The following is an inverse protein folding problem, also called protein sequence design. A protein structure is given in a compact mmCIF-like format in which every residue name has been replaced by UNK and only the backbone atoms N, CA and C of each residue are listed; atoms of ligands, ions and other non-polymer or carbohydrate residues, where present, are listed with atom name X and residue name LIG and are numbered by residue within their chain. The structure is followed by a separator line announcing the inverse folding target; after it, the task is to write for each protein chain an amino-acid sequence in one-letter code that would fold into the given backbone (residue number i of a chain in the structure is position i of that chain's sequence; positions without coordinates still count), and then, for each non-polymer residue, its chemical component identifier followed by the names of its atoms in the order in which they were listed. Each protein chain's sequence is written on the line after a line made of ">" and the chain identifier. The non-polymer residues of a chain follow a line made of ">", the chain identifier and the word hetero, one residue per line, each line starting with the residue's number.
data_IF_096798462027
#
_entry.id   IF_096798462027
#
_cell.length_a   1.000
_cell.length_b   1.000
_cell.length_c   1.000
_cell.angle_alpha   90.00
_cell.angle_beta   90.00
_cell.angle_gamma   90.00
#
_symmetry.space_group_name_H-M   'P 1'
#
loop_
_entity.id
_entity.type
_entity.pdbx_description
1 polymer ?
#
# COMPACT_ATOMS: atom_id res chain seq x y z
N UNK A 1 -14.15 16.16 0.85
CA UNK A 1 -14.93 15.63 1.97
C UNK A 1 -14.67 13.82 2.37
N UNK A 2 -15.24 13.24 2.73
CA UNK A 2 -14.67 11.63 2.56
C UNK A 2 -15.25 11.18 1.51
N UNK A 3 -16.30 11.46 1.29
CA UNK A 3 -16.90 10.69 -0.32
C UNK A 3 -15.95 11.50 -1.48
N UNK A 4 -15.63 12.68 -1.60
CA UNK A 4 -14.86 12.76 -2.46
C UNK A 4 -13.74 12.20 -2.39
N UNK A 5 -12.80 12.14 -1.13
CA UNK A 5 -11.77 11.26 -1.16
C UNK A 5 -11.58 9.71 -1.46
N UNK A 6 -13.05 8.91 -1.06
CA UNK A 6 -13.45 7.77 -1.76
C UNK A 6 -13.70 7.32 -3.02
N UNK A 7 -13.90 8.44 -3.87
CA UNK A 7 -14.34 8.79 -5.15
C UNK A 7 -13.24 8.82 -6.05
N UNK A 8 -11.98 9.62 -5.62
CA UNK A 8 -10.90 9.52 -6.11
C UNK A 8 -10.05 8.95 -5.78
N UNK A 9 -9.88 7.89 -4.44
CA UNK A 9 -8.90 7.21 -4.27
C UNK A 9 -9.77 5.41 -4.80
N UNK A 10 -10.68 5.87 -5.38
CA UNK A 10 -11.78 4.41 -6.16
C UNK A 10 -11.85 3.32 -4.92
N UNK A 11 -12.15 3.78 -3.58
CA UNK A 11 -12.65 2.67 -2.46
C UNK A 11 -14.15 3.13 -1.92
N UNK A 12 -14.49 2.56 -1.58
CA UNK A 12 -15.60 2.27 -0.39
C UNK A 12 -15.63 3.62 0.55
N UNK A 13 -16.16 4.47 0.86
CA UNK A 13 -16.06 5.59 1.91
C UNK A 13 -16.12 4.93 2.91
N UNK A 14 -16.73 3.53 3.67
CA UNK A 14 -15.85 3.33 4.76
C UNK A 14 -13.95 3.14 5.18
N UNK A 15 -13.88 3.05 3.62
CA UNK A 15 -12.43 2.26 3.95
C UNK A 15 -11.04 3.25 3.62
N UNK A 16 -11.86 4.80 3.89
CA UNK A 16 -11.33 5.92 3.93
C UNK A 16 -10.32 5.98 5.32
N UNK A 17 -8.94 6.40 5.23
CA UNK A 17 -8.73 5.78 6.69
C UNK A 17 -8.13 7.38 6.88
N UNK A 18 -8.17 7.39 8.27
CA UNK A 18 -8.16 8.58 9.22
C UNK A 18 -6.44 9.84 8.63
N UNK A 19 -5.77 8.74 8.06
CA UNK A 19 -4.62 9.67 7.17
C UNK A 19 -4.80 9.47 5.72
N UNK A 20 -5.60 10.17 5.07
CA UNK A 20 -6.36 9.82 3.57
C UNK A 20 -4.45 10.41 2.71
N UNK A 21 -3.66 10.80 2.87
CA UNK A 21 -2.20 11.01 2.15
C UNK A 21 -1.51 10.18 2.05
N UNK A 22 -1.55 9.79 3.28
CA UNK A 22 -0.58 8.19 3.44
C UNK A 22 -1.34 7.00 2.75
N UNK A 23 -2.41 6.69 3.28
CA UNK A 23 -3.70 5.82 2.59
C UNK A 23 -3.36 5.43 0.58
N UNK A 24 -3.61 7.26 0.65
CA UNK A 24 -3.62 7.30 -1.36
C UNK A 24 -2.01 6.98 -1.86
N UNK A 25 -0.99 6.93 -0.71
CA UNK A 25 0.45 6.83 -1.62
C UNK A 25 0.24 5.33 -1.60
N UNK A 26 0.13 4.66 -0.41
CA UNK A 26 0.10 2.90 -0.56
C UNK A 26 -0.73 2.30 -1.27
N UNK A 27 -2.02 3.23 -1.52
CA UNK A 27 -3.01 2.47 -2.58
C UNK A 27 -2.84 2.74 -3.69
N UNK A 28 -2.09 3.57 -4.19
CA UNK A 28 -1.96 4.04 -5.95
C UNK A 28 -0.31 3.37 -6.17
N UNK A 29 0.36 3.05 -5.23
CA UNK A 29 1.80 2.51 -5.33
C UNK A 29 1.36 1.11 -5.43
N UNK A 30 0.87 0.48 -4.60
CA UNK A 30 0.47 -1.06 -4.91
C UNK A 30 -0.53 -1.24 -5.91
N UNK A 31 -1.22 -0.52 -6.36
CA UNK A 31 -1.92 -0.75 -7.87
C UNK A 31 -1.27 -0.31 -8.64
N UNK A 32 -0.34 0.30 -8.68
CA UNK A 32 0.63 0.70 -10.02
C UNK A 32 1.93 -0.83 -10.05
N UNK A 33 2.45 -1.36 -8.89
CA UNK A 33 3.21 -2.28 -8.80
C UNK A 33 2.75 -3.23 -9.46
N UNK A 34 1.12 -3.97 -8.90
CA UNK A 34 0.04 -4.95 -9.76
C UNK A 34 0.31 -5.06 -10.84
N UNK A 35 -0.50 -3.67 -11.44
CA UNK A 35 -0.47 -3.37 -13.07
C UNK A 35 0.53 -3.64 -13.81
N UNK A 36 1.81 -3.53 -12.99
CA UNK A 36 3.16 -3.68 -13.86
C UNK A 36 3.94 -5.62 -13.44
N UNK A 37 2.90 -6.29 -13.00
CA UNK A 37 3.38 -7.53 -12.60
C UNK A 37 4.49 -7.57 -11.66
N UNK A 38 4.93 -6.60 -10.81
CA UNK A 38 5.21 -6.54 -9.26
C UNK A 38 4.63 -7.08 -8.22
N UNK A 39 5.22 -8.25 -7.36
CA UNK A 39 4.61 -8.60 -6.30
C UNK A 39 4.53 -7.72 -5.23
N UNK A 40 3.65 -7.41 -4.63
CA UNK A 40 3.16 -6.39 -3.27
C UNK A 40 4.45 -7.32 -2.18
N UNK A 41 4.90 -6.97 -1.58
CA UNK A 41 5.62 -7.30 -0.29
C UNK A 41 4.05 -7.62 0.80
N UNK A 42 4.46 -9.12 1.03
CA UNK A 42 3.87 -9.96 2.22
C UNK A 42 5.24 -10.23 3.29
N UNK A 43 5.53 -9.36 4.16
CA UNK A 43 6.09 -9.89 5.28
C UNK A 43 5.14 -9.48 6.94
N UNK A 44 4.93 -11.19 7.54
CA UNK A 44 4.40 -10.63 8.56
C UNK A 44 5.38 -9.91 9.83
N UNK A 45 6.72 -9.53 9.42
CA UNK A 45 7.15 -8.60 10.28
C UNK A 45 7.82 -7.29 9.59
N UNK A 46 7.89 -6.14 10.30
CA UNK A 46 8.48 -4.67 10.09
C UNK A 46 9.66 -4.94 9.01
N UNK A 47 10.05 -5.98 8.27
CA UNK A 47 11.23 -6.07 8.22
C UNK A 47 11.42 -6.41 6.41
N UNK A 48 11.65 -5.59 4.88
CA UNK A 48 12.29 -5.92 3.88
C UNK A 48 12.25 -7.37 3.93
N UNK A 49 11.26 -8.08 2.66
CA UNK A 49 10.79 -9.00 2.10
C UNK A 49 12.33 -9.02 1.02
N UNK A 50 13.47 -9.39 1.48
CA UNK A 50 14.70 -9.13 0.74
C UNK A 50 14.91 -10.95 0.09
N UNK A 51 13.41 -11.18 -0.18
CA UNK A 51 14.38 -12.57 -1.06
C UNK A 51 14.60 -13.49 0.11
N UNK A 52 14.86 -13.93 1.28
CA UNK A 52 15.23 -14.67 2.55
C UNK A 52 16.99 -13.91 2.76
N UNK A 53 17.08 -12.92 2.52
CA UNK A 53 18.50 -12.33 3.20
C UNK A 53 17.92 -11.16 4.44
N UNK A 54 16.72 -11.43 4.72
CA UNK A 54 16.36 -10.30 5.63
C UNK A 54 17.69 -9.77 7.05
N UNK A 55 18.35 -11.03 7.50
CA UNK A 55 19.31 -10.99 8.00
C UNK A 55 20.88 -10.51 7.63
N UNK A 56 20.72 -10.51 6.87
CA UNK A 56 22.16 -10.22 6.28
C UNK A 56 22.46 -8.48 6.04
N UNK A 57 21.26 -7.71 6.11
CA UNK A 57 21.57 -6.59 5.54
C UNK A 57 20.97 -5.51 7.31
N UNK A 58 21.42 -5.35 8.25
CA UNK A 58 21.54 -5.40 9.18
C UNK A 58 22.41 -4.05 9.84
#
# INVERSE_FOLDING_TARGET
>A
TQLELAQYFHVPVGNVQSDPTLFAGDLFYARHLQKHNHLLWMSPTDRPDLGGKEDDDN
#
